data_IF_219337680371
#
_entry.id   IF_219337680371
#
_cell.length_a   1.000
_cell.length_b   1.000
_cell.length_c   1.000
_cell.angle_alpha   90.00
_cell.angle_beta   90.00
_cell.angle_gamma   90.00
#
_symmetry.space_group_name_H-M   'P 1'
#
loop_
_entity.id
_entity.type
_entity.pdbx_description
1 polymer ?
#
# COMPACT_ATOMS: atom_id res chain seq x y z
N UNK A 1 10.82 7.31 8.72
CA UNK A 1 9.83 7.44 8.19
C UNK A 1 8.75 8.01 8.47
N UNK A 2 7.53 8.91 8.61
CA UNK A 2 6.85 9.26 9.40
C UNK A 2 5.28 8.65 9.03
N UNK A 3 3.87 8.97 9.96
CA UNK A 3 2.96 8.37 9.16
C UNK A 3 2.30 9.16 8.38
N UNK A 4 2.82 10.61 7.97
CA UNK A 4 2.42 11.45 6.80
C UNK A 4 3.08 10.64 5.16
N UNK A 5 4.06 9.61 5.17
CA UNK A 5 4.75 9.21 3.98
C UNK A 5 3.60 7.69 3.49
N UNK A 6 2.58 7.81 4.18
CA UNK A 6 1.87 6.67 4.02
C UNK A 6 0.72 7.28 3.24
N UNK A 7 -0.01 6.27 2.14
CA UNK A 7 -1.10 7.05 1.56
C UNK A 7 -2.08 5.77 1.28
N UNK A 8 -3.43 6.27 0.98
CA UNK A 8 -4.06 5.00 0.65
C UNK A 8 -4.50 4.77 -0.35
N UNK A 9 -3.94 3.56 -1.03
CA UNK A 9 -4.00 3.20 -2.48
C UNK A 9 -5.39 2.16 -2.41
N UNK A 10 -6.18 1.50 -1.47
CA UNK A 10 -7.14 0.64 -1.46
C UNK A 10 -8.47 1.63 -1.29
N UNK A 11 -8.34 2.24 -1.97
CA UNK A 11 -10.19 3.13 -2.58
C UNK A 11 -10.54 2.68 -3.74
N UNK A 12 -11.07 1.85 -3.06
CA UNK A 12 -12.29 0.85 -4.01
C UNK A 12 -13.22 1.55 -5.18
N UNK A 13 -13.33 2.97 -5.06
CA UNK A 13 -13.95 3.51 -6.17
C UNK A 13 -12.68 4.67 -7.27
N UNK A 14 -11.97 3.96 -6.87
CA UNK A 14 -10.38 4.77 -7.52
C UNK A 14 -10.53 3.79 -8.41
N UNK A 15 -10.24 2.38 -8.07
CA UNK A 15 -9.71 1.24 -8.84
C UNK A 15 -10.27 1.04 -10.23
N UNK A 16 -9.22 1.10 -11.33
CA UNK A 16 -9.45 0.72 -12.92
C UNK A 16 -10.09 -0.34 -12.95
N UNK A 17 -9.03 -1.57 -12.44
CA UNK A 17 -9.91 -2.69 -12.51
C UNK A 17 -10.04 -3.47 -11.32
N UNK A 18 -10.97 -4.50 -11.12
CA UNK A 18 -11.30 -5.14 -10.12
C UNK A 18 -10.53 -6.09 -9.16
N UNK A 19 -9.67 -6.69 -10.21
CA UNK A 19 -8.57 -7.84 -10.35
C UNK A 19 -7.88 -7.89 -11.52
N UNK A 20 -6.37 -8.00 -11.34
CA UNK A 20 -5.27 -8.32 -12.48
C UNK A 20 -5.63 -9.86 -12.69
N UNK A 21 -6.14 -11.03 -12.20
CA UNK A 21 -6.04 -12.34 -12.27
C UNK A 21 -7.01 -12.84 -14.23
N UNK A 22 -5.48 -13.17 -15.17
CA UNK A 22 -6.13 -13.62 -15.92
C UNK A 22 -7.40 -14.88 -16.07
N UNK A 23 -7.58 -16.14 -15.60
CA UNK A 23 -8.68 -16.49 -14.79
C UNK A 23 -9.77 -15.76 -14.23
N UNK A 24 -10.87 -16.20 -14.23
CA UNK A 24 -12.53 -16.44 -13.38
C UNK A 24 -12.51 -17.46 -12.87
N UNK A 25 -12.43 -18.92 -13.51
CA UNK A 25 -12.69 -20.35 -12.71
C UNK A 25 -12.23 -20.85 -12.09
N UNK A 26 -12.28 -21.84 -11.52
CA UNK A 26 -11.11 -22.90 -11.04
C UNK A 26 -11.09 -23.44 -12.09
N UNK A 27 -9.41 -23.79 -12.02
CA UNK A 27 -8.51 -24.13 -12.57
C UNK A 27 -7.75 -22.85 -14.12
N UNK A 28 -8.32 -21.85 -13.99
CA UNK A 28 -8.02 -20.75 -14.99
C UNK A 28 -6.83 -20.12 -14.37
N UNK A 29 -5.78 -19.85 -15.11
CA UNK A 29 -4.66 -19.00 -14.89
C UNK A 29 -4.95 -17.97 -13.82
N UNK A 30 -3.65 -17.55 -12.65
CA UNK A 30 -4.13 -17.04 -11.48
C UNK A 30 -3.02 -15.74 -11.47
N UNK A 31 -3.20 -14.94 -11.13
CA UNK A 31 -2.13 -13.50 -10.41
C UNK A 31 -0.78 -14.52 -10.57
N UNK A 32 -0.41 -15.59 -9.57
CA UNK A 32 0.79 -16.18 -9.67
C UNK A 32 1.13 -17.02 -11.42
N UNK A 33 0.57 -17.03 -11.68
CA UNK A 33 0.83 -17.38 -13.67
C UNK A 33 1.26 -16.82 -14.41
N UNK A 34 1.14 -15.03 -14.27
CA UNK A 34 1.74 -14.21 -14.34
C UNK A 34 3.47 -13.70 -14.75
N UNK A 35 3.74 -13.39 -15.92
CA UNK A 35 5.03 -13.54 -16.17
C UNK A 35 5.84 -11.79 -16.27
N UNK A 36 4.37 -11.14 -17.27
CA UNK A 36 4.79 -9.99 -17.04
C UNK A 36 3.81 -9.10 -17.36
N UNK A 37 3.70 -8.07 -16.77
CA UNK A 37 2.61 -6.99 -16.23
C UNK A 37 3.04 -6.08 -17.38
N UNK A 38 2.37 -5.23 -18.41
CA UNK A 38 2.89 -3.59 -19.16
C UNK A 38 1.29 -2.86 -18.47
N UNK A 39 1.74 -1.56 -17.82
CA UNK A 39 0.77 -0.76 -18.38
C UNK A 39 0.87 0.28 -18.95
N UNK A 40 -0.45 0.44 -19.48
CA UNK A 40 -0.54 1.56 -20.83
C UNK A 40 -1.32 2.48 -20.34
N UNK A 41 -0.76 3.66 -21.45
CA UNK A 41 -1.14 5.01 -20.70
C UNK A 41 -2.50 5.52 -21.09
N UNK A 42 -3.77 4.48 -21.70
CA UNK A 42 -5.07 4.77 -21.41
C UNK A 42 -5.67 3.72 -19.75
N UNK A 43 -4.78 3.37 -18.84
CA UNK A 43 -5.19 2.07 -18.11
C UNK A 43 -5.69 1.25 -18.14
N UNK A 44 -4.91 0.85 -19.43
CA UNK A 44 -4.91 -0.74 -20.16
C UNK A 44 -3.75 -1.58 -19.39
N UNK A 45 -4.06 -2.93 -18.92
CA UNK A 45 -3.20 -3.35 -18.45
C UNK A 45 -3.18 -4.79 -19.13
N UNK A 46 -1.42 -5.22 -20.31
CA UNK A 46 -1.33 -6.12 -20.74
C UNK A 46 -0.56 -7.24 -20.22
N UNK A 47 -0.78 -8.60 -20.63
CA UNK A 47 0.01 -9.49 -19.27
C UNK A 47 0.24 -10.19 -20.35
N UNK A 48 1.60 -11.61 -20.05
CA UNK A 48 1.89 -12.47 -20.23
C UNK A 48 2.53 -13.29 -19.71
N UNK A 49 1.82 -14.89 -20.13
CA UNK A 49 2.04 -16.10 -18.72
C UNK A 49 3.25 -16.86 -19.37
N UNK A 50 3.77 -16.89 -20.31
CA UNK A 50 4.69 -17.40 -21.10
C UNK A 50 5.82 -16.53 -21.39
N UNK A 51 7.21 -15.97 -20.92
CA UNK A 51 7.71 -15.17 -21.54
C UNK A 51 8.48 -14.89 -22.98
N UNK A 52 7.90 -16.34 -23.89
CA UNK A 52 7.93 -16.09 -25.28
C UNK A 52 6.86 -15.70 -26.26
N UNK A 53 5.25 -15.49 -25.35
CA UNK A 53 4.18 -15.70 -26.04
C UNK A 53 4.17 -14.00 -26.05
N UNK A 54 3.17 -13.28 -26.89
CA UNK A 54 2.78 -12.20 -27.00
C UNK A 54 2.03 -11.71 -26.02
N UNK A 55 2.11 -9.96 -25.51
CA UNK A 55 1.75 -9.70 -24.81
C UNK A 55 -0.43 -9.21 -24.87
N UNK A 56 -0.53 -9.79 -24.06
CA UNK A 56 -2.57 -10.18 -24.48
C UNK A 56 -2.84 -9.36 -23.54
N UNK A 57 -3.93 -8.18 -23.98
CA UNK A 57 -5.00 -7.38 -23.10
C UNK A 57 -5.71 -8.17 -22.08
N UNK A 58 -5.50 -7.78 -20.33
CA UNK A 58 -6.19 -8.06 -19.69
C UNK A 58 -7.52 -8.57 -19.94
N UNK A 59 -8.25 -9.78 -19.70
CA UNK A 59 -9.17 -10.08 -20.52
C UNK A 59 -10.33 -9.31 -19.34
N UNK A 60 -10.45 -8.99 -18.25
CA UNK A 60 -10.89 -8.19 -17.25
C UNK A 60 -11.17 -7.09 -18.12
N UNK A 61 -12.72 -6.36 -18.21
CA UNK A 61 -13.08 -4.88 -18.60
C UNK A 61 -12.29 -4.16 -17.40
N UNK A 62 -12.47 -2.65 -18.27
CA UNK A 62 -11.81 -1.21 -17.58
C UNK A 62 -13.22 -0.97 -16.68
N UNK A 63 -13.30 -1.56 -15.14
CA UNK A 63 -14.46 -0.64 -14.47
C UNK A 63 -14.92 1.00 -14.66
N UNK A 64 -13.65 1.89 -14.81
CA UNK A 64 -13.63 3.36 -14.73
C UNK A 64 -12.23 3.77 -15.73
N UNK A 65 -12.73 5.02 -16.06
CA UNK A 65 -11.39 5.36 -17.07
C UNK A 65 -10.53 6.15 -15.79
N UNK A 66 -9.13 5.99 -16.10
CA UNK A 66 -7.85 6.75 -15.20
C UNK A 66 -8.49 8.26 -15.24
N UNK A 67 -8.71 8.59 -14.04
CA UNK A 67 -8.98 9.97 -13.51
C UNK A 67 -7.81 10.62 -12.57
N UNK A 68 -7.30 11.60 -12.46
CA UNK A 68 -6.22 12.12 -11.64
C UNK A 68 -6.43 11.58 -9.48
N UNK A 69 -5.58 10.74 -9.45
CA UNK A 69 -5.91 10.73 -8.16
C UNK A 69 -5.48 11.13 -7.19
N UNK A 70 -6.37 11.59 -6.16
CA UNK A 70 -6.05 12.23 -5.00
C UNK A 70 -6.11 11.08 -3.71
N UNK A 71 -4.56 10.69 -3.70
CA UNK A 71 -4.48 9.58 -2.60
C UNK A 71 -4.27 10.42 -1.65
N UNK A 72 -5.76 9.95 -0.50
CA UNK A 72 -5.68 10.38 0.85
C UNK A 72 -4.39 9.61 1.79
N UNK A 73 -3.99 10.34 2.45
CA UNK A 73 -3.46 9.57 3.74
C UNK A 73 -3.58 8.64 4.68
N UNK A 74 -3.32 7.37 4.67
CA UNK A 74 -3.79 6.41 5.38
C UNK A 74 -3.70 6.24 6.67
N UNK A 75 -2.54 6.94 7.42
CA UNK A 75 -2.87 7.55 8.82
C UNK A 75 -3.26 8.85 8.74
N UNK A 76 -3.91 9.57 9.92
CA UNK A 76 -4.37 10.70 10.21
C UNK A 76 -3.29 11.05 11.54
N UNK A 77 -2.43 10.30 12.17
CA UNK A 77 -1.69 10.92 12.90
C UNK A 77 -0.68 9.47 12.96
N UNK A 78 0.02 9.93 13.97
CA UNK A 78 1.20 8.72 14.38
C UNK A 78 0.92 7.72 15.34
N UNK A 79 0.87 6.77 15.50
CA UNK A 79 0.61 5.28 16.28
C UNK A 79 1.12 6.18 17.82
N UNK A 80 -0.12 5.97 18.75
CA UNK A 80 -0.46 6.18 20.04
C UNK A 80 0.03 5.20 21.04
N UNK A 81 1.14 5.47 21.94
CA UNK A 81 1.64 4.10 22.83
C UNK A 81 0.62 4.55 23.99
N UNK A 82 -0.22 3.36 24.65
CA UNK A 82 -0.77 3.49 26.03
C UNK A 82 0.06 4.76 27.09
N UNK A 83 -0.64 5.67 27.98
CA UNK A 83 -0.29 6.41 28.85
C UNK A 83 0.88 5.33 29.88
N UNK A 84 0.68 4.14 30.34
CA UNK A 84 1.25 2.76 31.77
C UNK A 84 2.89 2.64 30.31
N UNK A 85 2.64 2.49 29.40
CA UNK A 85 3.73 2.33 28.82
C UNK A 85 4.93 3.71 28.45
N UNK A 86 4.22 4.87 28.11
CA UNK A 86 4.77 6.11 27.94
C UNK A 86 5.95 6.29 29.67
N UNK A 87 5.09 6.31 30.85
CA UNK A 87 5.78 6.09 32.01
C UNK A 87 6.73 4.91 32.16
N UNK A 88 6.91 4.34 32.19
CA UNK A 88 7.98 3.15 31.87
C UNK A 88 8.80 3.79 31.30
N UNK A 89 8.20 4.41 29.62
CA UNK A 89 9.81 5.03 28.98
C UNK A 89 10.63 5.91 29.86
N UNK A 90 9.47 7.05 30.44
CA UNK A 90 9.62 8.36 31.08
C UNK A 90 10.83 7.48 32.20
N UNK A 91 10.46 7.04 32.88
CA UNK A 91 11.43 6.25 34.15
C UNK A 91 12.76 5.87 33.14
N UNK A 92 12.77 5.03 32.21
CA UNK A 92 13.88 4.18 31.73
C UNK A 92 14.45 5.17 31.12
N UNK A 93 13.97 6.62 30.62
CA UNK A 93 15.40 7.57 29.92
C UNK A 93 16.14 8.13 30.76
N UNK A 94 15.86 8.43 31.99
CA UNK A 94 17.07 8.70 33.09
C UNK A 94 18.86 7.50 33.07
N UNK A 95 18.35 6.59 32.25
CA UNK A 95 19.26 5.56 31.86
C UNK A 95 20.12 5.41 30.85
N UNK A 96 19.76 6.23 29.90
CA UNK A 96 19.86 6.72 28.35
C UNK A 96 20.59 7.83 28.34
N UNK A 97 21.34 7.95 27.24
CA UNK A 97 22.18 9.44 26.57
C UNK A 97 21.03 10.44 26.46
N UNK A 98 21.80 11.38 26.91
CA UNK A 98 20.39 12.58 26.87
C UNK A 98 20.43 12.76 25.15
N UNK A 99 20.88 12.72 24.97
CA UNK A 99 20.88 12.77 22.83
C UNK A 99 19.08 12.15 22.44
N UNK A 100 18.83 10.84 23.03
CA UNK A 100 17.99 10.45 22.84
C UNK A 100 16.59 10.58 23.71
N UNK A 101 16.61 11.89 24.68
CA UNK A 101 15.54 12.23 25.59
C UNK A 101 14.52 13.07 24.62
N UNK A 102 14.81 13.76 24.14
CA UNK A 102 14.09 14.57 22.85
C UNK A 102 12.83 13.59 22.13
N UNK A 103 13.34 12.18 22.09
CA UNK A 103 12.95 11.58 21.09
C UNK A 103 11.85 11.19 22.13
N UNK A 104 11.94 10.45 23.40
CA UNK A 104 10.99 9.71 24.43
C UNK A 104 10.13 10.53 24.99
N UNK A 105 10.51 12.09 24.97
CA UNK A 105 9.51 13.20 25.46
C UNK A 105 8.50 13.52 24.43
N UNK A 106 8.31 13.37 23.02
CA UNK A 106 7.78 13.87 22.12
C UNK A 106 7.14 12.66 20.93
N UNK A 107 7.39 11.03 22.24
CA UNK A 107 6.13 10.09 21.85
C UNK A 107 4.91 10.20 21.84
N UNK A 108 4.32 10.34 20.98
CA UNK A 108 2.63 10.48 21.06
C UNK A 108 2.28 9.83 22.00
N UNK A 109 1.49 9.54 22.87
CA UNK A 109 0.17 9.08 23.79
C UNK A 109 -1.31 8.88 23.87
N UNK A 110 -1.77 8.18 24.34
CA UNK A 110 -3.30 8.20 24.68
C UNK A 110 -4.29 8.88 25.99
#
# INVERSE_FOLDING_TARGET
>A
MNHTDFRNYDIKDQMVYHSISPGKKAHDPTVTNLREIHYQSKGKIQINLQFQDELTDLPQGILKKPCMIHHQRRYTDGLKISNKKYDHLQDLKSTLADEVYSFYENLPYE
#
